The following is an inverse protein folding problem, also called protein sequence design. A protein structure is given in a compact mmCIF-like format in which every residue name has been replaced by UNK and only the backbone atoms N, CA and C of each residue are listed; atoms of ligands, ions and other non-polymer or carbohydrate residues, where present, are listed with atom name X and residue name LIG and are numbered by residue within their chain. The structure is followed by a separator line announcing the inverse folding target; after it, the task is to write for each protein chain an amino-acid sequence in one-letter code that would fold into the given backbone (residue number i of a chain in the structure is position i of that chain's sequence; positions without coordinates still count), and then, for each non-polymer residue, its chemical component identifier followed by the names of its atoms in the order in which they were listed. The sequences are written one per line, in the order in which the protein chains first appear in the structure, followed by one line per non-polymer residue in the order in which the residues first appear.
data_IF_441403067849
#
_entry.id   IF_441403067849
#
_cell.length_a   1.000
_cell.length_b   1.000
_cell.length_c   1.000
_cell.angle_alpha   90.00
_cell.angle_beta   90.00
_cell.angle_gamma   90.00
#
_symmetry.space_group_name_H-M   'P 1'
#
loop_
_entity.id
_entity.type
_entity.pdbx_description
1 polymer ?
#
# COMPACT_ATOMS: atom_id res chain seq x y z
N UNK A 1 -4.90 36.24 2.92
CA UNK A 1 -4.05 35.72 2.42
C UNK A 1 -3.81 34.22 1.43
N UNK A 2 -3.47 34.49 -0.45
CA UNK A 2 -3.42 33.15 -0.61
C UNK A 2 -2.07 32.83 -1.27
N UNK A 3 -1.74 31.73 -0.68
CA UNK A 3 -0.43 30.77 -0.30
C UNK A 3 -0.89 29.82 -1.65
N UNK A 4 -0.26 30.21 -2.80
CA UNK A 4 -0.50 29.21 -4.38
C UNK A 4 0.50 28.27 -4.28
N UNK A 5 0.14 26.85 -4.47
CA UNK A 5 1.38 25.70 -4.80
C UNK A 5 1.96 25.88 -6.00
N UNK A 6 3.09 26.43 -6.21
CA UNK A 6 3.91 26.80 -7.49
C UNK A 6 4.19 25.15 -7.88
N UNK A 7 3.50 24.06 -8.51
CA UNK A 7 4.04 22.70 -9.63
C UNK A 7 5.11 22.95 -10.05
N UNK A 8 6.25 22.93 -10.16
CA UNK A 8 6.78 23.10 -11.13
C UNK A 8 7.00 21.79 -12.45
N UNK A 9 6.52 22.71 -13.19
CA UNK A 9 6.76 21.90 -15.22
C UNK A 9 7.82 22.11 -15.54
N UNK A 10 8.32 20.51 -15.78
CA UNK A 10 9.24 20.56 -16.86
C UNK A 10 8.98 20.39 -18.05
N UNK A 11 9.24 20.98 -18.68
CA UNK A 11 9.72 21.34 -20.37
C UNK A 11 9.90 20.14 -20.67
N UNK A 12 9.13 19.55 -21.68
CA UNK A 12 9.20 18.33 -22.50
C UNK A 12 9.79 18.66 -24.10
N UNK A 13 11.31 18.37 -24.31
CA UNK A 13 11.74 18.54 -25.49
C UNK A 13 11.26 16.80 -26.33
N UNK A 14 10.65 17.02 -27.76
CA UNK A 14 9.98 16.52 -28.81
C UNK A 14 11.79 16.24 -29.82
N UNK A 15 12.01 14.30 -29.80
CA UNK A 15 12.51 14.03 -30.97
C UNK A 15 11.56 12.90 -31.72
N UNK A 16 11.37 13.25 -32.92
CA UNK A 16 10.49 12.57 -34.15
C UNK A 16 11.96 11.22 -34.20
N UNK A 17 11.34 10.26 -34.99
CA UNK A 17 11.97 9.02 -35.85
C UNK A 17 10.73 8.46 -35.94
N UNK A 18 11.16 7.75 -37.21
CA UNK A 18 10.71 7.52 -38.51
C UNK A 18 10.02 5.69 -37.88
N UNK A 19 9.17 5.43 -38.18
CA UNK A 19 8.45 3.65 -38.75
C UNK A 19 9.19 3.11 -40.20
N UNK A 20 9.60 1.50 -39.63
CA UNK A 20 9.72 0.57 -40.74
C UNK A 20 8.87 -0.03 -40.09
N UNK A 21 7.75 -1.14 -41.62
CA UNK A 21 7.04 -1.73 -41.89
C UNK A 21 7.77 -3.20 -42.13
N UNK A 22 7.37 -4.12 -40.89
CA UNK A 22 7.57 -5.60 -41.94
C UNK A 22 6.70 -6.19 -41.70
N UNK A 23 5.99 -7.40 -42.61
CA UNK A 23 4.74 -8.07 -42.66
C UNK A 23 5.42 -9.68 -42.21
N UNK A 24 4.35 -10.31 -41.42
CA UNK A 24 4.49 -11.29 -41.30
C UNK A 24 5.07 -12.91 -41.88
N UNK A 25 5.14 -14.08 -41.24
CA UNK A 25 5.53 -14.95 -42.11
C UNK A 25 3.80 -16.32 -41.76
N UNK A 26 4.28 -16.97 -42.96
CA UNK A 26 2.93 -17.95 -42.89
C UNK A 26 3.20 -19.45 -42.08
N UNK A 27 2.17 -19.79 -42.01
CA UNK A 27 1.92 -20.92 -40.89
C UNK A 27 2.76 -22.31 -41.83
N UNK A 28 2.72 -23.63 -41.39
CA UNK A 28 3.12 -24.85 -41.69
C UNK A 28 2.32 -25.56 -40.94
N UNK A 29 1.97 -26.94 -41.53
CA UNK A 29 0.81 -27.85 -40.86
C UNK A 29 1.57 -28.89 -40.01
N UNK A 30 0.25 -29.22 -39.14
CA UNK A 30 0.15 -30.32 -37.67
C UNK A 30 0.35 -31.54 -37.89
N UNK A 31 1.68 -32.35 -37.07
CA UNK A 31 1.68 -33.79 -37.41
C UNK A 31 1.29 -34.44 -36.23
N UNK A 32 0.37 -34.97 -36.36
CA UNK A 32 -0.36 -36.36 -35.49
C UNK A 32 0.93 -37.76 -35.03
N UNK A 33 1.27 -37.71 -33.66
CA UNK A 33 1.75 -38.19 -33.29
C UNK A 33 0.90 -39.12 -32.13
N UNK A 34 0.88 -40.33 -32.06
CA UNK A 34 0.37 -41.43 -31.49
C UNK A 34 1.13 -41.65 -30.41
N UNK A 35 -0.18 -41.40 -29.11
CA UNK A 35 0.78 -41.63 -27.66
C UNK A 35 1.13 -43.32 -27.04
N UNK A 36 2.22 -43.59 -26.67
CA UNK A 36 2.52 -44.39 -25.87
C UNK A 36 2.51 -44.33 -24.43
N UNK A 37 1.42 -45.11 -23.07
CA UNK A 37 2.18 -44.87 -22.21
C UNK A 37 3.13 -45.25 -21.49
N UNK A 38 3.60 -44.26 -21.13
CA UNK A 38 5.17 -44.88 -20.14
C UNK A 38 4.34 -44.49 -18.80
N UNK A 39 4.83 -45.88 -17.86
CA UNK A 39 4.23 -45.88 -16.82
C UNK A 39 5.39 -44.79 -15.90
N UNK A 40 5.05 -44.04 -15.50
CA UNK A 40 6.35 -43.25 -14.42
C UNK A 40 6.27 -43.52 -13.18
N UNK A 41 7.54 -44.34 -12.57
CA UNK A 41 7.83 -44.61 -11.52
C UNK A 41 8.00 -43.38 -10.52
N UNK A 42 6.81 -43.36 -9.72
CA UNK A 42 7.24 -41.83 -8.64
C UNK A 42 8.18 -42.38 -7.67
N UNK A 43 9.04 -41.06 -8.35
CA UNK A 43 10.27 -40.57 -7.06
C UNK A 43 9.94 -40.27 -6.20
N UNK A 44 10.04 -40.54 -5.02
CA UNK A 44 9.69 -39.30 -3.78
C UNK A 44 10.97 -38.58 -3.89
N UNK A 45 10.65 -37.56 -4.04
CA UNK A 45 11.57 -36.28 -3.93
C UNK A 45 11.83 -35.96 -3.00
N UNK A 46 13.34 -35.54 -1.85
CA UNK A 46 13.68 -35.46 -1.06
C UNK A 46 13.10 -33.62 -0.89
N UNK A 47 12.60 -33.38 0.44
CA UNK A 47 12.27 -32.61 0.71
C UNK A 47 13.08 -31.38 0.15
N UNK A 48 12.42 -30.14 -0.63
CA UNK A 48 13.72 -28.99 -0.90
C UNK A 48 14.55 -28.62 0.22
N UNK A 49 15.47 -28.61 -0.03
CA UNK A 49 17.10 -28.59 0.91
C UNK A 49 16.21 -26.99 2.12
N UNK A 50 16.45 -26.51 3.07
CA UNK A 50 16.45 -25.83 3.37
C UNK A 50 17.44 -24.33 3.28
N UNK A 51 17.31 -23.52 2.55
CA UNK A 51 17.94 -22.51 2.20
C UNK A 51 19.45 -22.51 3.35
N UNK A 52 20.55 -22.47 2.84
CA UNK A 52 21.59 -21.99 3.64
C UNK A 52 21.75 -20.57 4.13
N UNK A 53 21.97 -20.35 5.68
CA UNK A 53 21.96 -18.98 6.30
C UNK A 53 22.70 -18.44 5.55
N UNK A 54 21.79 -17.14 5.01
CA UNK A 54 22.75 -15.87 4.60
C UNK A 54 22.39 -16.27 3.13
N UNK A 55 21.95 -17.18 1.96
CA UNK A 55 21.95 -16.93 0.89
C UNK A 55 20.55 -15.98 0.52
N UNK A 56 20.57 -15.64 -0.59
CA UNK A 56 19.28 -14.79 -0.90
C UNK A 56 18.22 -15.68 -1.13
N UNK A 57 16.67 -15.59 -0.49
CA UNK A 57 15.48 -16.27 -0.84
C UNK A 57 15.67 -16.13 -2.61
N UNK A 58 15.10 -17.38 -3.48
CA UNK A 58 14.05 -16.89 -4.56
C UNK A 58 13.24 -16.75 -4.51
N UNK A 59 12.48 -16.62 -3.97
CA UNK A 59 10.90 -16.31 -3.72
C UNK A 59 10.38 -15.11 -2.34
N UNK A 60 9.16 -14.44 -2.40
CA UNK A 60 9.25 -14.22 -1.00
C UNK A 60 8.95 -15.03 0.01
N UNK A 61 8.79 -14.65 1.18
CA UNK A 61 8.37 -15.74 2.47
C UNK A 61 7.07 -15.72 2.32
N UNK A 62 6.26 -16.63 2.39
CA UNK A 62 5.18 -16.69 2.89
C UNK A 62 4.40 -15.86 3.81
N UNK A 63 3.12 -15.55 3.91
CA UNK A 63 2.68 -14.88 5.06
C UNK A 63 2.18 -16.01 6.46
N UNK A 64 2.14 -14.98 7.07
CA UNK A 64 2.21 -16.18 8.60
C UNK A 64 0.44 -16.86 7.70
N UNK A 65 0.94 -18.18 8.49
CA UNK A 65 -0.34 -18.81 8.67
C UNK A 65 -1.56 -18.68 9.68
N UNK A 66 -0.68 -17.90 10.71
CA UNK A 66 -2.02 -17.33 11.60
C UNK A 66 -2.22 -16.18 12.09
N UNK A 67 -2.16 -15.07 10.32
CA UNK A 67 -2.22 -14.15 10.61
C UNK A 67 -3.55 -13.39 10.27
N UNK A 68 -3.99 -12.61 10.94
CA UNK A 68 -5.34 -11.98 11.34
C UNK A 68 -6.36 -12.12 9.63
N UNK A 69 -7.36 -12.62 9.75
CA UNK A 69 -8.54 -13.00 8.99
C UNK A 69 -9.83 -12.22 9.50
N UNK A 70 -10.02 -11.12 7.90
CA UNK A 70 -10.61 -10.16 8.34
C UNK A 70 -11.99 -10.29 7.41
N UNK A 71 -13.23 -10.31 7.14
CA UNK A 71 -14.55 -10.09 6.74
C UNK A 71 -15.48 -9.21 7.37
N UNK A 72 -15.88 -7.94 6.05
CA UNK A 72 -16.42 -7.04 6.33
C UNK A 72 -17.40 -6.66 5.03
N UNK A 73 -18.64 -6.13 5.73
CA UNK A 73 -19.46 -5.76 5.09
C UNK A 73 -19.84 -3.89 4.94
N UNK A 74 -19.87 -3.18 4.16
CA UNK A 74 -19.90 -1.79 4.32
C UNK A 74 -21.18 -1.34 2.96
N UNK A 75 -21.95 -0.68 3.66
CA UNK A 75 -23.15 -0.04 2.36
C UNK A 75 -22.72 1.57 2.50
N UNK A 76 -22.81 1.42 1.08
CA UNK A 76 -22.42 3.46 0.62
C UNK A 76 -24.21 4.01 0.29
N UNK A 77 -24.10 4.66 1.12
CA UNK A 77 -25.50 5.92 0.71
C UNK A 77 -25.08 7.61 1.35
N UNK A 78 -24.52 8.11 0.14
CA UNK A 78 -23.61 9.30 -0.42
C UNK A 78 -22.74 9.59 0.58
N UNK A 79 -22.64 10.62 1.35
CA UNK A 79 -21.54 10.22 2.44
C UNK A 79 -21.58 9.40 3.68
N UNK A 80 -22.33 9.13 3.67
CA UNK A 80 -22.38 8.10 5.21
C UNK A 80 -22.10 6.10 4.28
N UNK A 81 -21.15 5.94 5.42
CA UNK A 81 -20.93 3.58 5.29
C UNK A 81 -21.07 3.37 6.32
N UNK A 82 -22.45 2.47 6.23
CA UNK A 82 -22.74 1.62 7.24
C UNK A 82 -22.10 0.32 7.54
N UNK A 83 -21.29 -0.03 7.90
CA UNK A 83 -20.27 -1.06 8.30
C UNK A 83 -20.75 -2.15 9.45
N UNK A 84 -19.88 -3.45 9.18
CA UNK A 84 -19.88 -4.66 10.08
C UNK A 84 -18.64 -5.13 9.16
N UNK A 85 -18.19 -5.26 10.47
CA UNK A 85 -16.67 -6.39 10.45
C UNK A 85 -16.53 -7.29 11.40
N UNK A 86 -15.60 -8.64 10.92
CA UNK A 86 -15.50 -9.31 11.86
C UNK A 86 -13.43 -9.90 11.67
N UNK A 87 -13.37 -9.73 12.69
CA UNK A 87 -11.97 -10.01 13.11
C UNK A 87 -11.37 -11.62 13.55
N UNK A 88 -10.84 -12.48 13.13
CA UNK A 88 -10.39 -13.40 13.52
C UNK A 88 -9.10 -13.57 13.90
N UNK A 89 -8.51 -13.25 15.46
CA UNK A 89 -7.24 -13.07 15.51
C UNK A 89 -6.29 -14.07 16.70
N UNK A 90 -5.17 -14.13 16.34
CA UNK A 90 -4.24 -14.95 17.53
C UNK A 90 -3.33 -14.27 17.95
N UNK A 91 -3.47 -13.64 18.58
CA UNK A 91 -1.66 -12.80 19.08
C UNK A 91 -0.70 -13.72 19.36
N UNK A 92 0.55 -13.40 19.34
CA UNK A 92 1.65 -13.75 19.54
C UNK A 92 2.02 -13.75 20.76
N UNK A 93 1.60 -12.46 21.56
CA UNK A 93 1.36 -12.35 22.76
C UNK A 93 0.66 -12.37 23.84
N UNK A 94 0.56 -12.56 24.97
CA UNK A 94 -0.69 -12.44 26.24
C UNK A 94 -1.54 -10.96 25.70
N UNK A 95 -3.11 -10.65 25.84
CA UNK A 95 -3.34 -9.24 25.52
C UNK A 95 -4.44 -9.52 26.35
N UNK A 96 -4.90 -8.36 26.58
CA UNK A 96 -6.02 -8.39 27.75
C UNK A 96 -7.27 -7.13 26.83
N UNK A 97 -6.75 -6.66 26.20
CA UNK A 97 -7.53 -6.03 25.22
C UNK A 97 -7.22 -6.12 23.23
N UNK A 98 -8.43 -6.35 22.99
CA UNK A 98 -8.46 -5.46 21.37
C UNK A 98 -8.07 -4.36 20.91
N UNK A 99 -6.91 -3.62 20.43
CA UNK A 99 -7.08 -2.56 19.82
C UNK A 99 -7.74 -2.26 18.64
N UNK A 100 -8.22 -1.36 17.94
CA UNK A 100 -8.83 -0.86 16.81
C UNK A 100 -8.26 0.57 16.49
N UNK A 101 -7.75 0.94 15.43
CA UNK A 101 -7.78 2.32 14.59
C UNK A 101 -8.56 2.49 13.82
N UNK A 102 -9.42 3.84 14.36
CA UNK A 102 -10.42 4.74 13.81
C UNK A 102 -9.74 5.98 12.82
N UNK A 103 -9.53 5.77 12.14
CA UNK A 103 -8.31 6.86 11.25
C UNK A 103 -9.20 7.88 10.28
N UNK A 104 -10.78 7.48 10.54
CA UNK A 104 -11.61 8.62 9.97
C UNK A 104 -11.75 9.76 11.39
N UNK A 105 -11.84 9.61 12.27
CA UNK A 105 -11.03 10.25 13.15
C UNK A 105 -10.34 10.87 13.65
N UNK A 106 -9.26 10.81 12.56
CA UNK A 106 -7.48 11.67 12.65
C UNK A 106 -8.13 13.01 12.72
N UNK A 107 -7.37 14.20 13.26
CA UNK A 107 -7.46 15.18 13.54
C UNK A 107 -7.98 15.82 12.04
N UNK A 108 -7.19 15.44 11.09
CA UNK A 108 -7.43 16.14 9.90
C UNK A 108 -8.98 15.77 9.19
N UNK A 109 -9.43 14.24 8.90
CA UNK A 109 -10.95 14.12 8.53
C UNK A 109 -11.27 14.68 9.60
N UNK A 110 -11.31 14.44 10.77
CA UNK A 110 -12.33 15.18 11.84
C UNK A 110 -12.52 16.64 11.96
N UNK A 111 -11.86 17.40 11.60
CA UNK A 111 -11.62 18.81 11.48
C UNK A 111 -12.47 19.62 10.50
N UNK A 112 -13.01 18.44 9.02
CA UNK A 112 -13.69 18.73 8.12
C UNK A 112 -14.81 17.82 8.20
N UNK A 113 -15.29 17.63 9.61
CA UNK A 113 -16.90 16.35 9.82
C UNK A 113 -16.28 15.11 9.58
N UNK A 114 -15.03 14.49 9.26
CA UNK A 114 -15.14 13.09 8.93
C UNK A 114 -15.35 12.65 10.55
N UNK A 115 -15.79 11.75 10.63
CA UNK A 115 -16.03 10.69 12.06
C UNK A 115 -16.36 9.05 11.97
N UNK A 116 -15.97 8.43 13.27
CA UNK A 116 -16.47 7.07 13.33
C UNK A 116 -17.30 6.78 14.32
N UNK A 117 -18.61 5.98 14.01
CA UNK A 117 -19.58 5.83 14.99
C UNK A 117 -19.33 4.35 15.33
N UNK A 118 -19.02 3.81 16.56
CA UNK A 118 -19.08 2.73 16.94
C UNK A 118 -20.35 2.29 17.47
N UNK A 119 -20.72 0.94 16.96
CA UNK A 119 -21.64 0.64 17.18
C UNK A 119 -21.30 -0.40 17.91
N UNK A 120 -22.51 -1.93 17.59
CA UNK A 120 -22.06 -2.71 18.72
C UNK A 120 -20.69 -3.97 18.96
N UNK A 121 -20.17 -3.93 19.30
CA UNK A 121 -19.00 -4.90 19.56
C UNK A 121 -18.92 -6.12 20.34
N UNK A 122 -19.03 -7.40 19.62
CA UNK A 122 -18.79 -8.71 20.35
C UNK A 122 -17.49 -9.27 20.50
N UNK A 123 -17.23 -10.04 21.20
CA UNK A 123 -16.02 -10.80 21.16
C UNK A 123 -16.21 -12.48 21.54
N UNK A 124 -15.94 -13.07 20.87
CA UNK A 124 -16.15 -14.48 20.98
C UNK A 124 -18.10 -14.55 20.99
N UNK A 125 -18.46 -13.67 19.90
CA UNK A 125 -20.26 -13.68 19.93
C UNK A 125 -20.80 -12.59 21.09
N UNK A 126 -20.33 -12.50 22.50
CA UNK A 126 -20.61 -11.90 23.93
C UNK A 126 -20.82 -10.65 23.33
N UNK A 127 -21.71 -9.64 23.37
CA UNK A 127 -21.54 -8.17 23.58
C UNK A 127 -21.00 -8.01 24.60
N UNK A 128 -19.82 -7.14 24.24
CA UNK A 128 -18.89 -6.17 25.14
C UNK A 128 -19.16 -4.44 25.21
N UNK A 129 -18.65 -4.03 26.70
CA UNK A 129 -18.73 -2.59 26.01
C UNK A 129 -16.92 -1.92 25.52
N UNK A 130 -17.11 -1.39 24.77
CA UNK A 130 -15.90 -0.68 24.14
C UNK A 130 -15.87 0.37 24.73
N UNK A 131 -14.53 1.12 24.86
CA UNK A 131 -14.08 2.81 25.04
C UNK A 131 -13.68 3.14 23.90
N UNK A 132 -12.96 4.46 23.62
CA UNK A 132 -12.26 5.08 23.12
C UNK A 132 -11.14 5.57 24.20
N UNK A 133 -9.90 5.75 23.68
CA UNK A 133 -9.00 5.86 24.93
C UNK A 133 -8.49 7.21 24.13
N UNK A 134 -8.81 7.64 23.06
CA UNK A 134 -8.44 8.66 22.46
C UNK A 134 -9.50 8.91 20.99
N UNK A 135 -9.07 9.73 19.73
CA UNK A 135 -10.69 9.91 19.22
C UNK A 135 -9.79 8.61 17.97
N UNK A 136 -8.87 8.08 17.72
CA UNK A 136 -8.74 7.17 16.93
C UNK A 136 -8.00 5.61 17.34
N UNK A 137 -8.11 5.83 18.58
CA UNK A 137 -7.83 4.22 19.71
C UNK A 137 -9.24 3.57 20.00
N UNK A 138 -9.63 2.52 19.55
CA UNK A 138 -10.90 1.75 20.21
C UNK A 138 -10.58 1.04 21.06
N UNK A 139 -10.71 0.60 22.23
CA UNK A 139 -10.21 -0.41 22.94
C UNK A 139 -11.13 -1.93 23.56
N UNK A 140 -10.98 -2.45 23.21
CA UNK A 140 -12.25 -4.06 23.08
C UNK A 140 -11.53 -4.91 24.36
N UNK A 141 -12.06 -5.27 25.23
CA UNK A 141 -12.08 -6.08 26.99
C UNK A 141 -11.65 -6.98 26.00
N UNK A 142 -10.85 -7.98 25.89
CA UNK A 142 -10.71 -9.54 25.85
C UNK A 142 -9.48 -10.16 26.13
N UNK A 143 -9.33 -10.85 27.30
CA UNK A 143 -8.09 -11.32 27.80
C UNK A 143 -8.20 -13.04 26.59
N UNK A 144 -6.68 -12.90 25.94
CA UNK A 144 -6.30 -13.80 25.35
C UNK A 144 -5.04 -14.34 25.47
N UNK A 145 -4.69 -15.20 25.80
CA UNK A 145 -3.61 -16.30 25.81
C UNK A 145 -2.26 -15.96 24.69
N UNK A 146 -1.72 -15.86 24.33
CA UNK A 146 -0.48 -16.01 23.64
C UNK A 146 -1.02 -16.73 22.18
N UNK A 147 -0.89 -17.02 21.23
CA UNK A 147 -0.99 -18.11 20.21
C UNK A 147 -2.80 -18.86 20.07
N UNK A 148 -3.38 -18.36 21.42
CA UNK A 148 -5.21 -18.18 20.96
C UNK A 148 -6.18 -17.43 20.51
N UNK A 149 -6.87 -17.93 19.96
CA UNK A 149 -7.96 -17.15 18.90
C UNK A 149 -9.09 -16.50 19.65
N UNK A 150 -8.96 -15.24 18.78
CA UNK A 150 -10.20 -13.93 19.55
C UNK A 150 -11.16 -13.90 18.25
N UNK A 151 -12.15 -13.98 17.86
CA UNK A 151 -13.35 -13.09 17.09
C UNK A 151 -13.92 -11.69 18.01
N UNK A 152 -13.69 -10.69 16.89
CA UNK A 152 -13.79 -9.83 17.37
C UNK A 152 -15.09 -8.94 16.04
N UNK A 153 -16.55 -8.57 16.43
CA UNK A 153 -17.25 -8.13 15.71
C UNK A 153 -17.37 -6.79 16.16
N UNK A 154 -17.75 -5.89 15.06
CA UNK A 154 -17.97 -4.74 14.93
C UNK A 154 -19.08 -4.04 14.18
N UNK A 155 -19.58 -3.10 14.37
CA UNK A 155 -20.36 -2.22 14.02
C UNK A 155 -20.08 -1.13 13.98
N UNK A 156 -20.41 -0.33 12.92
CA UNK A 156 -19.67 1.09 12.72
C UNK A 156 -20.68 2.05 11.49
N UNK A 157 -20.42 3.26 11.64
CA UNK A 157 -21.00 3.96 10.47
C UNK A 157 -19.90 5.14 10.73
N UNK A 158 -19.38 5.10 9.29
CA UNK A 158 -18.08 6.36 8.73
C UNK A 158 -19.11 7.48 8.24
N UNK A 159 -18.98 8.55 8.84
CA UNK A 159 -19.18 9.91 7.97
C UNK A 159 -18.12 10.56 7.19
N UNK A 160 -18.43 10.35 6.21
CA UNK A 160 -17.02 11.14 5.16
C UNK A 160 -16.95 12.43 4.57
N UNK A 161 -16.04 13.86 4.65
CA UNK A 161 -16.12 14.55 4.47
C UNK A 161 -16.11 15.58 3.38
N UNK A 162 -16.47 16.05 2.86
CA UNK A 162 -16.28 16.85 1.53
C UNK A 162 -15.46 18.21 1.48
N UNK A 163 -14.49 18.07 0.27
CA UNK A 163 -13.54 19.87 0.02
C UNK A 163 -12.62 19.43 0.50
N UNK A 164 -12.47 18.09 1.27
CA UNK A 164 -10.63 18.22 1.45
C UNK A 164 -9.93 17.23 0.96
N UNK A 165 -8.77 17.40 0.41
CA UNK A 165 -7.59 16.50 0.37
C UNK A 165 -7.48 15.08 1.24
N UNK A 166 -7.77 14.35 0.95
CA UNK A 166 -7.14 13.17 2.09
C UNK A 166 -7.92 12.00 1.78
N UNK A 167 -7.84 10.81 2.25
CA UNK A 167 -7.79 9.05 2.12
C UNK A 167 -10.07 9.06 2.12
N UNK A 168 -10.29 10.35 2.72
CA UNK A 168 -12.02 9.86 3.43
C UNK A 168 -12.51 11.53 2.67
N UNK A 169 -13.61 10.44 1.63
CA UNK A 169 -14.28 11.90 1.02
C UNK A 169 -15.41 11.34 0.21
N UNK A 170 -16.40 12.30 -0.15
CA UNK A 170 -17.43 11.94 -1.11
C UNK A 170 -17.87 13.13 -1.27
N UNK A 171 -18.00 13.32 -3.14
CA UNK A 171 -18.60 14.47 -3.94
C UNK A 171 -19.86 13.67 -4.96
N UNK A 172 -21.03 14.86 -4.30
CA UNK A 172 -22.13 13.66 -5.48
C UNK A 172 -22.48 12.35 -5.30
N UNK A 173 -22.13 11.64 -6.45
CA UNK A 173 -22.41 10.35 -6.43
C UNK A 173 -21.24 9.26 -5.93
N UNK A 174 -19.92 10.22 -6.10
CA UNK A 174 -18.86 9.32 -5.67
C UNK A 174 -18.23 9.55 -4.19
N UNK A 175 -18.23 8.43 -3.28
CA UNK A 175 -17.58 8.31 -2.57
C UNK A 175 -16.30 7.41 -2.08
N UNK A 176 -15.21 7.90 -1.43
CA UNK A 176 -14.25 7.23 -1.02
C UNK A 176 -13.54 6.83 0.06
N UNK A 177 -13.04 5.41 0.67
CA UNK A 177 -12.70 6.12 1.78
C UNK A 177 -11.15 4.59 1.52
N UNK A 178 -10.42 5.05 2.62
CA UNK A 178 -8.57 4.51 2.91
C UNK A 178 -8.93 4.34 4.37
N UNK A 179 -8.57 3.21 4.77
CA UNK A 179 -7.86 2.89 6.24
C UNK A 179 -10.16 3.28 7.05
N UNK A 180 -10.48 2.83 6.37
CA UNK A 180 -12.17 3.21 6.81
C UNK A 180 -12.66 2.20 7.45
N UNK A 181 -12.36 0.96 7.89
CA UNK A 181 -12.73 -0.39 8.28
C UNK A 181 -11.70 0.24 9.87
N UNK A 182 -12.20 -0.39 10.75
CA UNK A 182 -11.39 -0.46 12.10
C UNK A 182 -10.56 -1.07 12.21
N UNK A 183 -9.31 -0.44 12.17
CA UNK A 183 -7.91 -1.25 11.71
C UNK A 183 -7.64 -1.75 12.91
N UNK A 184 -7.08 -3.19 12.74
CA UNK A 184 -6.09 -3.94 14.06
C UNK A 184 -4.69 -3.70 14.15
N UNK A 185 -4.67 -2.79 15.06
CA UNK A 185 -3.65 -2.42 15.43
C UNK A 185 -2.33 -3.11 15.90
N UNK A 186 -2.31 -4.42 15.52
CA UNK A 186 -1.79 -5.25 15.56
C UNK A 186 -0.12 -5.35 15.21
N UNK A 187 1.46 -5.36 15.71
CA UNK A 187 2.62 -5.97 15.28
C UNK A 187 3.28 -6.51 16.25
N UNK A 188 3.46 -8.20 15.42
CA UNK A 188 3.67 -9.34 15.70
C UNK A 188 5.29 -8.76 16.21
N UNK A 189 5.15 -9.06 17.41
CA UNK A 189 6.30 -9.20 18.55
C UNK A 189 6.71 -8.07 19.41
N UNK A 190 5.51 -6.89 19.03
CA UNK A 190 6.10 -5.94 19.57
C UNK A 190 4.61 -5.23 20.26
N UNK A 191 3.53 -6.15 19.91
CA UNK A 191 1.95 -5.51 20.32
C UNK A 191 1.46 -4.41 19.35
N UNK A 192 0.29 -3.10 20.47
CA UNK A 192 -0.22 -2.65 19.67
C UNK A 192 0.43 -0.98 18.93
N UNK A 193 -0.25 -0.72 18.20
CA UNK A 193 0.91 0.25 17.82
C UNK A 193 -0.09 1.38 17.61
N UNK A 194 0.09 2.43 18.40
CA UNK A 194 -0.46 2.86 19.41
C UNK A 194 0.05 4.77 19.34
N UNK A 195 1.09 5.15 18.21
CA UNK A 195 1.61 6.58 17.57
C UNK A 195 0.77 7.11 17.60
N UNK A 196 0.45 8.91 18.14
CA UNK A 196 0.02 9.37 17.87
C UNK A 196 -1.15 9.99 16.18
N UNK A 197 -1.88 9.59 16.25
CA UNK A 197 -2.14 10.25 15.00
C UNK A 197 -2.06 12.11 14.55
N UNK A 198 -1.61 12.19 13.63
CA UNK A 198 -1.19 13.47 13.22
C UNK A 198 -1.84 14.16 12.26
N UNK A 199 -1.78 15.19 12.48
CA UNK A 199 -2.63 16.18 11.70
C UNK A 199 -2.07 16.29 10.26
N UNK A 200 -0.41 16.02 10.17
CA UNK A 200 0.70 16.49 9.15
C UNK A 200 0.32 14.56 8.25
N UNK A 201 0.15 15.34 6.68
CA UNK A 201 -0.56 13.59 6.02
C UNK A 201 -0.80 12.81 6.01
N UNK A 202 -1.39 12.62 7.41
CA UNK A 202 -2.21 11.60 7.46
C UNK A 202 -1.91 9.87 7.51
N UNK A 203 -0.33 10.27 7.96
CA UNK A 203 0.27 8.98 7.79
C UNK A 203 -0.51 7.73 8.92
N UNK A 204 -0.48 7.04 8.75
CA UNK A 204 -1.25 5.81 9.52
C UNK A 204 -0.40 4.67 10.25
N UNK A 205 -0.38 4.73 11.01
CA UNK A 205 0.83 3.19 11.77
C UNK A 205 -0.20 2.18 10.90
N UNK A 206 0.77 1.30 10.94
CA UNK A 206 0.11 -0.03 10.37
C UNK A 206 -0.39 -1.24 10.88
N UNK A 207 -0.80 -2.21 10.40
CA UNK A 207 -0.89 -3.48 10.82
C UNK A 207 -0.29 -4.65 10.12
N UNK A 208 -0.09 -5.65 11.07
CA UNK A 208 0.43 -7.09 9.80
C UNK A 208 -0.35 -7.34 9.18
N UNK A 209 0.11 -8.27 8.00
CA UNK A 209 -0.58 -8.45 6.75
C UNK A 209 -2.07 -9.52 7.29
N UNK A 210 -2.62 -9.26 6.98
CA UNK A 210 -3.71 -10.34 6.83
C UNK A 210 -4.70 -10.72 6.02
N UNK A 211 -5.56 -11.39 6.07
CA UNK A 211 -6.53 -12.27 4.67
C UNK A 211 -7.86 -11.76 4.66
N UNK A 212 -7.57 -10.70 4.15
CA UNK A 212 -9.01 -10.18 3.49
C UNK A 212 -9.93 -11.27 2.60
N UNK A 213 -10.82 -12.22 3.81
CA UNK A 213 -11.51 -13.44 3.10
C UNK A 213 -13.17 -12.74 2.75
N UNK A 214 -12.95 -11.72 2.84
CA UNK A 214 -14.56 -11.31 1.89
C UNK A 214 -14.74 -9.77 2.63
N UNK A 215 -14.51 -8.63 1.59
CA UNK A 215 -15.41 -7.35 1.82
C UNK A 215 -16.07 -7.36 0.63
N UNK A 216 -17.67 -6.78 1.12
CA UNK A 216 -19.00 -7.19 0.21
C UNK A 216 -19.06 -5.61 0.49
N UNK A 217 -19.73 -4.69 -0.69
CA UNK A 217 -19.84 -3.51 -1.13
C UNK A 217 -20.89 -3.52 -1.31
N UNK A 218 -21.72 -2.65 -0.51
CA UNK A 218 -23.54 -2.73 -1.38
C UNK A 218 -23.47 -1.21 -1.37
N UNK A 219 -24.23 -0.81 -2.81
CA UNK A 219 -24.39 0.39 -3.46
C UNK A 219 -25.55 0.77 -4.62
N UNK A 220 -26.00 1.89 -4.18
CA UNK A 220 -26.98 2.13 -5.14
C UNK A 220 -26.57 1.49 -6.46
N UNK A 221 -27.68 1.26 -7.80
CA UNK A 221 -27.28 0.50 -8.80
C UNK A 221 -26.82 1.40 -10.37
N UNK A 222 -26.07 0.68 -10.79
CA UNK A 222 -25.44 1.38 -12.03
C UNK A 222 -24.10 2.53 -11.27
N UNK A 223 -23.65 2.17 -10.07
CA UNK A 223 -22.50 2.51 -9.44
C UNK A 223 -21.55 1.53 -9.80
N UNK A 224 -20.10 1.58 -9.98
CA UNK A 224 -19.24 1.15 -9.99
C UNK A 224 -18.31 0.87 -8.84
N UNK A 225 -17.41 -0.12 -8.06
CA UNK A 225 -16.47 0.10 -7.03
C UNK A 225 -15.12 -0.85 -7.60
N UNK A 226 -14.44 0.31 -7.38
CA UNK A 226 -12.89 -0.13 -7.35
C UNK A 226 -12.48 -0.11 -5.61
N UNK A 227 -11.88 -1.17 -5.28
CA UNK A 227 -11.73 -1.91 -3.91
C UNK A 227 -10.20 -2.54 -3.85
N UNK A 228 -9.63 -2.51 -2.78
CA UNK A 228 -8.56 -3.73 -2.50
C UNK A 228 -8.98 -5.08 -3.09
N UNK A 229 -7.92 -5.79 -3.52
CA UNK A 229 -8.16 -6.91 -3.90
C UNK A 229 -9.15 -7.09 -5.26
N UNK A 230 -9.01 -8.83 -5.48
CA UNK A 230 -10.13 -9.56 -6.67
C UNK A 230 -11.31 -9.15 -6.43
N UNK A 231 -12.12 -8.81 -7.43
CA UNK A 231 -13.64 -8.88 -7.18
C UNK A 231 -14.29 -10.77 -7.65
N UNK A 232 -14.58 -11.02 -6.92
CA UNK A 232 -14.81 -12.32 -6.61
C UNK A 232 -16.65 -12.67 -7.45
N UNK A 233 -17.22 -11.78 -6.97
CA UNK A 233 -18.68 -11.61 -7.57
C UNK A 233 -19.28 -10.57 -7.71
N UNK A 234 -20.38 -9.82 -8.40
CA UNK A 234 -21.16 -8.59 -8.50
C UNK A 234 -22.84 -9.09 -9.00
N UNK A 235 -23.59 -8.38 -8.55
CA UNK A 235 -25.20 -8.67 -8.76
C UNK A 235 -25.63 -7.15 -8.65
N UNK A 236 -24.70 -6.28 -9.58
CA UNK A 236 -25.54 -4.68 -9.59
C UNK A 236 -25.98 -3.76 -8.36
N UNK A 237 -25.99 -4.54 -7.67
CA UNK A 237 -26.17 -3.35 -6.17
C UNK A 237 -25.00 -3.78 -5.10
N UNK A 238 -24.22 -4.69 -5.52
CA UNK A 238 -23.29 -5.51 -4.32
C UNK A 238 -21.82 -6.07 -5.03
N UNK A 239 -21.13 -5.77 -4.94
CA UNK A 239 -19.90 -6.31 -4.94
C UNK A 239 -19.10 -7.00 -3.79
N UNK A 240 -18.00 -7.92 -4.43
CA UNK A 240 -17.58 -8.53 -3.68
C UNK A 240 -15.99 -8.84 -3.82
N UNK A 241 -15.21 -8.86 -2.93
CA UNK A 241 -13.52 -9.03 -3.09
C UNK A 241 -12.90 -9.92 -1.93
N UNK A 242 -12.33 -10.37 -2.45
CA UNK A 242 -11.34 -10.90 -1.60
C UNK A 242 -9.53 -10.61 -1.75
N UNK A 243 -8.78 -11.05 -0.64
CA UNK A 243 -7.04 -10.71 -0.93
C UNK A 243 -6.28 -11.98 0.05
N UNK A 244 -5.34 -12.03 -0.51
CA UNK A 244 -4.85 -13.17 0.32
C UNK A 244 -3.96 -12.64 0.95
N UNK A 245 -3.55 -11.67 1.35
CA UNK A 245 -2.11 -10.46 2.25
C UNK A 245 -2.78 -9.87 1.83
N UNK A 246 -2.77 -8.81 2.85
CA UNK A 246 -3.02 -7.40 2.54
C UNK A 246 -2.82 -6.57 4.27
N UNK A 247 -2.92 -5.26 4.24
CA UNK A 247 -2.65 -4.76 5.66
C UNK A 247 -3.59 -3.54 5.96
N UNK A 248 -4.37 -3.38 4.81
CA UNK A 248 -5.42 -1.88 4.69
C UNK A 248 -6.13 -2.34 3.74
N UNK A 249 -7.46 -1.25 3.67
CA UNK A 249 -8.51 -1.39 2.43
C UNK A 249 -8.67 -0.31 2.01
N UNK A 250 -8.41 -0.04 0.73
CA UNK A 250 -9.48 0.90 0.03
C UNK A 250 -10.58 0.97 -0.47
N UNK A 251 -11.96 1.56 -0.93
CA UNK A 251 -12.64 1.46 -1.22
C UNK A 251 -13.22 2.95 -2.10
N UNK A 252 -13.70 2.62 -3.46
CA UNK A 252 -14.13 3.42 -3.61
C UNK A 252 -15.77 3.34 -4.69
N UNK A 253 -16.67 3.97 -4.55
CA UNK A 253 -17.74 4.25 -5.28
C UNK A 253 -18.58 5.05 -6.33
N UNK A 254 -18.70 5.01 -7.18
CA UNK A 254 -18.85 5.98 -8.29
C UNK A 254 -19.63 5.65 -9.57
N UNK A 255 -20.27 6.74 -10.62
CA UNK A 255 -20.17 6.32 -12.23
C UNK A 255 -19.08 6.55 -12.34
N UNK A 256 -18.06 5.86 -12.08
CA UNK A 256 -16.42 5.38 -13.18
C UNK A 256 -16.57 5.33 -14.04
N UNK A 257 -15.55 6.14 -15.11
CA UNK A 257 -15.02 5.60 -16.35
C UNK A 257 -14.39 4.42 -16.10
N UNK A 258 -14.17 3.14 -16.77
CA UNK A 258 -13.64 2.31 -16.20
C UNK A 258 -12.64 1.89 -17.58
N UNK A 259 -11.31 1.51 -17.33
CA UNK A 259 -10.70 0.80 -18.22
C UNK A 259 -9.77 -0.22 -17.80
N UNK A 260 -8.72 -1.14 -18.58
CA UNK A 260 -7.99 -1.68 -18.37
C UNK A 260 -7.19 -2.13 -18.78
N UNK A 261 -5.94 -2.79 -18.05
CA UNK A 261 -4.74 -3.17 -18.70
C UNK A 261 -4.31 -3.99 -18.14
N UNK A 262 -2.97 -4.81 -18.49
CA UNK A 262 -2.10 -5.96 -17.88
C UNK A 262 -0.44 -5.85 -17.89
N UNK A 263 -0.55 -6.07 -17.09
CA UNK A 263 1.30 -6.38 -16.74
C UNK A 263 1.57 -7.67 -16.01
N UNK A 264 2.11 -8.41 -16.90
CA UNK A 264 1.99 -9.39 -17.54
C UNK A 264 0.72 -10.52 -17.25
N UNK A 265 0.49 -10.89 -16.28
CA UNK A 265 -0.33 -11.76 -15.87
C UNK A 265 -1.35 -10.65 -14.54
N UNK A 266 -0.63 -9.82 -14.69
CA UNK A 266 -1.45 -8.65 -12.93
C UNK A 266 -2.48 -7.88 -14.06
N UNK A 267 -3.99 -8.48 -14.07
CA UNK A 267 -4.61 -7.22 -14.53
C UNK A 267 -4.77 -5.80 -13.47
N UNK A 268 -4.70 -4.42 -14.46
CA UNK A 268 -5.22 -3.24 -13.91
C UNK A 268 -6.52 -3.33 -13.91
N UNK A 269 -6.63 -2.45 -12.99
CA UNK A 269 -8.51 -1.56 -13.49
C UNK A 269 -8.57 0.08 -12.46
N UNK A 270 -8.65 0.52 -13.95
CA UNK A 270 -8.41 2.24 -13.53
C UNK A 270 -10.17 2.81 -13.65
N UNK A 271 -10.98 3.24 -12.28
CA UNK A 271 -11.89 4.09 -12.34
C UNK A 271 -12.01 5.70 -12.37
N UNK A 272 -12.13 6.74 -13.71
CA UNK A 272 -11.91 7.83 -13.90
C UNK A 272 -13.42 8.42 -12.65
N UNK A 273 -13.38 9.78 -11.63
CA UNK A 273 -14.59 10.00 -11.43
C UNK A 273 -15.00 10.48 -12.44
N UNK A 274 -16.96 10.94 -12.62
CA UNK A 274 -17.09 11.59 -13.43
C UNK A 274 -16.54 13.34 -13.22
N UNK A 275 -16.81 13.82 -14.06
CA UNK A 275 -16.39 15.00 -14.65
C UNK A 275 -14.57 15.84 -14.72
N UNK A 276 -14.06 14.41 -14.23
CA UNK A 276 -12.57 14.54 -14.61
C UNK A 276 -11.94 14.28 -16.17
N UNK A 277 -10.96 15.19 -16.58
CA UNK A 277 -10.49 14.62 -17.81
C UNK A 277 -9.85 13.42 -18.38
N UNK A 278 -8.78 13.11 -16.89
CA UNK A 278 -8.25 12.11 -17.02
C UNK A 278 -8.58 11.10 -17.86
N UNK A 279 -7.62 10.67 -18.89
CA UNK A 279 -7.91 9.35 -19.44
C UNK A 279 -7.78 7.81 -18.57
N UNK A 280 -8.80 7.13 -18.76
CA UNK A 280 -8.45 6.03 -18.10
C UNK A 280 -7.90 4.97 -18.24
N UNK A 281 -8.13 4.70 -19.68
CA UNK A 281 -7.10 3.57 -20.43
C UNK A 281 -5.75 4.02 -20.22
N UNK A 282 -4.97 5.29 -20.67
CA UNK A 282 -3.51 5.81 -20.68
C UNK A 282 -2.86 5.37 -19.28
N UNK A 283 -3.70 6.15 -18.18
CA UNK A 283 -3.20 6.03 -16.86
C UNK A 283 -3.25 4.13 -16.15
N UNK A 284 -4.54 3.42 -16.95
CA UNK A 284 -4.15 1.89 -16.80
C UNK A 284 -2.76 1.25 -17.65
N UNK A 285 -2.50 2.02 -18.79
CA UNK A 285 -1.08 0.87 -19.20
C UNK A 285 -0.02 1.84 -18.85
N UNK A 286 0.09 3.46 -18.26
CA UNK A 286 1.12 3.72 -17.32
C UNK A 286 1.53 2.97 -16.45
N UNK A 287 -0.04 2.60 -15.23
CA UNK A 287 0.24 1.72 -14.19
C UNK A 287 0.85 0.82 -14.25
N UNK A 288 0.26 -0.21 -15.53
CA UNK A 288 0.87 -1.69 -15.97
C UNK A 288 1.90 -1.61 -16.68
N UNK A 289 2.99 -0.38 -16.65
CA UNK A 289 4.21 -0.13 -17.40
C UNK A 289 5.06 0.16 -16.15
N UNK A 290 4.81 0.78 -15.06
CA UNK A 290 5.30 0.89 -13.43
C UNK A 290 5.31 -0.39 -13.01
N UNK A 291 4.07 -1.12 -12.59
CA UNK A 291 4.12 -2.31 -12.29
C UNK A 291 5.47 -3.36 -13.23
N UNK A 292 5.68 -3.38 -13.93
CA UNK A 292 6.87 -4.00 -14.74
C UNK A 292 8.05 -3.44 -14.51
N UNK A 293 8.11 -2.06 -14.54
CA UNK A 293 9.68 -1.72 -13.94
C UNK A 293 10.19 -1.96 -12.82
N UNK A 294 8.82 -2.02 -11.28
CA UNK A 294 9.57 -2.18 -10.25
C UNK A 294 9.53 -3.83 -9.72
N UNK A 295 8.82 -4.55 -10.92
CA UNK A 295 9.03 -5.72 -10.69
C UNK A 295 10.22 -6.15 -11.13
N UNK A 296 10.85 -5.82 -12.62
CA UNK A 296 12.29 -6.14 -12.76
C UNK A 296 13.32 -5.71 -11.45
N UNK A 297 13.39 -4.66 -10.74
CA UNK A 297 14.20 -4.22 -9.93
C UNK A 297 13.58 -5.37 -8.16
N UNK A 298 12.38 -5.65 -7.58
CA UNK A 298 12.13 -5.62 -6.61
C UNK A 298 11.25 -7.36 -5.96
N UNK A 299 11.22 -8.00 -7.55
CA UNK A 299 10.54 -8.79 -7.59
C UNK A 299 9.36 -9.11 -7.83
N UNK A 300 8.80 -10.21 -8.52
CA UNK A 300 6.77 -10.15 -8.70
C UNK A 300 6.22 -9.08 -8.50
N UNK A 301 5.37 -8.61 -8.85
CA UNK A 301 4.27 -7.94 -8.15
C UNK A 301 3.27 -8.68 -7.11
N UNK A 302 3.16 -7.88 -6.08
CA UNK A 302 2.81 -8.95 -4.39
C UNK A 302 1.20 -9.19 -4.66
N UNK A 303 0.30 -8.53 -5.91
CA UNK A 303 -0.85 -8.57 -5.46
C UNK A 303 -1.61 -9.45 -6.89
N UNK A 304 -2.97 -10.10 -6.80
CA UNK A 304 -3.54 -10.74 -7.85
C UNK A 304 -3.86 -9.51 -9.14
N UNK A 305 -4.09 -8.72 -8.37
CA UNK A 305 -5.13 -7.02 -8.81
C UNK A 305 -4.54 -5.88 -8.29
N UNK A 306 -4.27 -4.64 -9.26
CA UNK A 306 -4.09 -3.61 -9.28
C UNK A 306 -5.45 -2.90 -9.19
N UNK A 307 -6.29 -2.00 -8.64
CA UNK A 307 -7.21 -1.51 -8.61
C UNK A 307 -7.13 0.50 -8.23
N UNK A 308 -7.19 0.74 -9.23
CA UNK A 308 -7.19 2.61 -8.63
C UNK A 308 -7.95 3.44 -9.08
N UNK A 309 -8.71 4.44 -8.21
CA UNK A 309 -9.37 5.23 -8.52
C UNK A 309 -8.84 6.76 -8.94
N UNK A 310 -9.26 7.41 -9.65
CA UNK A 310 -8.80 8.81 -9.96
C UNK A 310 -9.85 9.77 -9.12
N UNK A 311 -9.61 10.51 -8.69
CA UNK A 311 -10.55 11.10 -7.27
C UNK A 311 -10.45 12.41 -7.76
N UNK A 312 -11.39 13.35 -7.44
CA UNK A 312 -11.45 15.03 -7.73
C UNK A 312 -10.88 15.62 -6.63
N UNK A 313 -10.88 15.19 -5.51
CA UNK A 313 -10.36 15.78 -4.27
C UNK A 313 -8.85 15.32 -3.23
N UNK A 314 -8.59 13.98 -4.17
CA UNK A 314 -7.32 13.42 -3.50
C UNK A 314 -5.86 14.64 -4.68
N UNK A 315 -4.73 15.06 -3.65
CA UNK A 315 -3.82 15.72 -4.92
C UNK A 315 -2.23 15.08 -4.59
N UNK A 316 -2.34 14.39 -5.65
CA UNK A 316 -1.23 13.29 -5.34
C UNK A 316 -1.65 12.02 -5.65
N UNK A 317 -1.27 10.84 -4.71
CA UNK A 317 -1.36 9.26 -4.81
C UNK A 317 -1.68 9.27 -3.38
N UNK A 318 -2.68 8.33 -2.95
CA UNK A 318 -2.50 7.62 -1.77
C UNK A 318 -2.43 5.78 -1.87
N UNK A 319 -1.47 5.23 -1.32
CA UNK A 319 -1.18 4.03 -1.47
C UNK A 319 -2.16 3.35 -0.76
N UNK A 320 -2.68 2.01 -0.65
CA UNK A 320 -3.15 1.00 -0.56
C UNK A 320 -2.66 -0.71 -0.81
N UNK A 321 -2.77 -1.37 -0.33
CA UNK A 321 -2.35 -2.73 -0.49
C UNK A 321 -3.40 -3.28 -1.81
N UNK A 322 -3.25 -3.88 -2.66
CA UNK A 322 -3.20 -3.90 -4.15
C UNK A 322 -4.62 -2.65 -4.29
N UNK A 323 -4.40 -1.97 -4.34
CA UNK A 323 -5.37 -0.10 -4.25
C UNK A 323 -4.91 1.07 -4.40
N UNK A 324 -5.03 1.76 -5.31
CA UNK A 324 -4.26 3.43 -5.03
C UNK A 324 -5.73 4.20 -5.64
N UNK A 325 -5.89 5.08 -4.37
CA UNK A 325 -6.50 6.34 -4.35
C UNK A 325 -5.52 7.70 -5.44
N UNK A 326 -5.64 7.94 -6.28
CA UNK A 326 -4.91 8.91 -7.20
C UNK A 326 -5.94 9.90 -7.84
N UNK A 327 -5.10 11.27 -7.63
CA UNK A 327 -6.01 12.49 -8.01
C UNK A 327 -5.77 12.73 -9.10
N UNK A 328 -6.26 14.13 -9.66
CA UNK A 328 -6.42 14.15 -10.75
C UNK A 328 -5.60 14.94 -11.51
N UNK A 329 -4.67 14.29 -12.66
CA UNK A 329 -4.02 15.14 -13.33
C UNK A 329 -2.37 14.51 -13.09
N UNK A 330 -2.96 13.37 -11.90
CA UNK A 330 -1.65 12.72 -11.62
C UNK A 330 -0.94 11.56 -12.07
N UNK A 331 -1.90 11.14 -13.27
CA UNK A 331 -2.30 9.68 -13.81
C UNK A 331 -0.57 9.30 -14.68
N UNK A 332 0.09 10.78 -14.97
CA UNK A 332 0.90 10.90 -16.43
C UNK A 332 2.30 10.99 -15.98
N UNK A 333 2.91 11.49 -14.40
CA UNK A 333 3.95 11.80 -13.98
C UNK A 333 4.17 10.53 -13.02
N UNK A 334 5.61 11.03 -12.33
CA UNK A 334 6.35 10.27 -11.14
C UNK A 334 5.40 10.00 -10.39
N UNK A 335 4.44 10.35 -10.18
CA UNK A 335 3.48 10.19 -9.01
C UNK A 335 2.42 8.71 -8.99
N UNK A 336 2.15 8.19 -10.42
CA UNK A 336 1.93 6.98 -10.69
C UNK A 336 2.59 5.94 -10.25
N UNK A 337 4.15 6.36 -10.68
CA UNK A 337 5.53 5.49 -10.82
C UNK A 337 5.23 5.41 -9.24
N UNK A 338 5.58 6.28 -8.38
CA UNK A 338 5.48 6.20 -6.95
C UNK A 338 4.45 5.65 -6.33
N UNK A 339 3.21 5.60 -6.30
CA UNK A 339 2.26 5.01 -5.50
C UNK A 339 2.26 3.26 -6.28
N UNK A 340 2.38 2.96 -7.33
CA UNK A 340 2.86 1.55 -7.49
C UNK A 340 4.28 1.14 -6.94
N UNK A 341 5.17 1.44 -6.97
CA UNK A 341 6.15 1.43 -5.83
C UNK A 341 6.33 0.99 -4.16
N UNK A 342 4.95 1.42 -3.41
CA UNK A 342 4.15 1.75 -2.10
C UNK A 342 3.63 -0.02 -2.44
N UNK A 343 3.04 -0.76 -3.47
CA UNK A 343 2.76 -2.27 -3.49
C UNK A 343 4.01 -3.16 -2.94
N UNK A 344 5.36 -2.59 -3.26
CA UNK A 344 6.45 -3.32 -2.20
C UNK A 344 6.71 -2.94 -1.17
N UNK A 345 7.03 -1.00 -1.07
CA UNK A 345 7.59 -0.40 0.16
C UNK A 345 5.67 -0.35 0.70
N UNK A 346 5.54 -0.44 1.87
CA UNK A 346 4.40 -0.42 2.93
C UNK A 346 3.63 -1.76 2.61
N UNK A 347 2.95 -2.35 1.05
CA UNK A 347 2.10 -3.01 0.62
C UNK A 347 2.80 -4.82 0.85
N UNK A 348 3.83 -4.56 0.34
CA UNK A 348 4.46 -6.13 0.91
C UNK A 348 5.13 -6.52 1.97
N UNK A 349 6.44 -5.43 2.21
CA UNK A 349 6.70 -4.93 3.16
C UNK A 349 6.26 -4.23 3.80
N UNK A 350 6.08 -4.01 5.32
CA UNK A 350 4.91 -3.25 5.94
C UNK A 350 5.90 -2.49 6.91
N UNK A 351 5.47 -1.24 7.64
CA UNK A 351 6.88 -0.45 8.27
C UNK A 351 5.53 0.56 9.11
N UNK A 352 5.98 0.68 10.17
CA UNK A 352 5.22 1.78 11.10
C UNK A 352 5.23 2.90 10.94
N UNK A 353 4.28 3.57 9.55
CA UNK A 353 4.24 4.82 9.00
C UNK A 353 4.31 5.81 10.11
N UNK A 354 4.20 5.55 11.31
CA UNK A 354 3.99 6.64 12.32
C UNK A 354 5.28 6.44 12.99
N UNK A 355 6.22 5.87 13.12
CA UNK A 355 7.34 5.46 13.89
C UNK A 355 8.38 6.16 12.77
N UNK A 356 8.39 4.79 11.50
CA UNK A 356 9.69 4.96 10.74
C UNK A 356 8.78 5.35 8.94
N UNK A 357 8.03 6.87 8.89
CA UNK A 357 7.82 6.93 7.45
C UNK A 357 8.64 6.81 6.19
N UNK A 358 10.09 6.60 6.59
CA UNK A 358 10.65 6.74 5.57
C UNK A 358 11.04 5.23 4.85
N UNK A 359 10.35 4.24 5.90
CA UNK A 359 10.65 3.04 4.72
C UNK A 359 9.87 2.69 4.58
N UNK A 360 9.00 3.40 3.90
CA UNK A 360 7.74 3.52 2.99
C UNK A 360 8.25 4.99 2.18
N UNK A 361 8.08 6.39 1.73
CA UNK A 361 7.90 7.08 1.25
C UNK A 361 9.67 7.33 0.50
N UNK A 362 10.57 7.14 1.53
CA UNK A 362 11.95 7.49 0.73
C UNK A 362 12.00 6.11 -0.15
N UNK A 363 11.85 5.05 0.14
CA UNK A 363 11.36 3.91 -1.09
C UNK A 363 11.14 3.83 -2.30
N UNK A 364 9.62 3.98 -1.98
CA UNK A 364 8.47 4.74 -3.22
C UNK A 364 9.13 5.73 -4.23
N UNK A 365 9.48 7.13 -3.24
CA UNK A 365 10.35 7.83 -4.44
C UNK A 365 11.85 7.40 -4.86
N UNK A 366 12.32 6.45 -4.24
CA UNK A 366 13.43 5.65 -4.72
C UNK A 366 13.53 4.84 -5.90
N UNK A 367 12.45 4.34 -6.17
CA UNK A 367 11.60 3.42 -7.23
C UNK A 367 11.31 4.06 -8.49
N UNK A 368 10.41 5.25 -8.11
CA UNK A 368 9.85 6.42 -9.05
C UNK A 368 11.57 6.78 -9.52
N UNK A 369 12.53 7.45 -8.76
CA UNK A 369 13.33 7.92 -9.06
C UNK A 369 14.26 7.05 -10.66
N UNK A 370 14.54 5.51 -9.88
CA UNK A 370 14.95 4.40 -11.04
C UNK A 370 14.34 4.45 -12.00
N UNK A 371 13.15 4.30 -12.22
CA UNK A 371 12.04 4.10 -12.82
C UNK A 371 12.18 5.59 -13.90
N UNK A 372 11.99 6.57 -13.45
CA UNK A 372 11.59 7.79 -14.53
C UNK A 372 12.99 8.63 -15.02
N UNK A 373 14.32 7.93 -14.43
CA UNK A 373 15.80 8.66 -14.37
C UNK A 373 15.20 10.38 -13.77
N UNK A 374 13.88 10.23 -12.58
CA UNK A 374 14.53 11.79 -11.63
C UNK A 374 15.67 11.61 -10.61
N UNK A 375 16.25 10.74 -10.69
CA UNK A 375 17.33 10.68 -9.57
C UNK A 375 18.56 11.61 -9.72
N UNK A 376 18.82 12.16 -10.81
CA UNK A 376 19.86 13.36 -10.75
C UNK A 376 19.27 14.60 -10.12
N UNK A 377 17.97 14.68 -10.18
CA UNK A 377 17.32 15.98 -9.75
C UNK A 377 17.42 16.04 -8.32
N UNK A 378 16.92 14.77 -7.83
CA UNK A 378 16.77 14.69 -6.42
C UNK A 378 18.36 14.61 -5.48
N UNK A 379 19.36 14.44 -5.78
CA UNK A 379 20.64 14.19 -5.54
C UNK A 379 21.31 15.56 -5.81
N UNK A 380 20.79 16.93 -6.27
CA UNK A 380 20.65 18.01 -6.13
C UNK A 380 19.94 18.86 -5.71
N UNK A 381 18.85 18.58 -4.66
CA UNK A 381 18.00 19.17 -4.33
C UNK A 381 18.50 19.60 -2.81
N UNK A 382 18.24 20.77 -2.34
CA UNK A 382 18.58 21.39 -1.31
C UNK A 382 17.65 20.67 -0.38
N UNK A 383 17.89 20.41 0.62
CA UNK A 383 17.18 19.42 1.81
C UNK A 383 17.18 21.22 3.09
N UNK A 384 16.22 21.35 3.32
CA UNK A 384 16.08 22.53 4.51
C UNK A 384 16.80 22.04 5.78
N UNK A 385 17.63 23.37 6.32
CA UNK A 385 18.01 22.71 7.40
C UNK A 385 17.68 22.08 8.66
N UNK A 386 16.73 22.42 8.99
CA UNK A 386 15.58 21.81 10.28
C UNK A 386 14.96 20.29 9.58
N UNK A 387 15.65 19.91 8.69
CA UNK A 387 15.62 18.27 8.01
C UNK A 387 16.57 17.71 7.71
N UNK A 388 17.52 18.37 7.56
CA UNK A 388 18.78 17.43 6.83
C UNK A 388 19.32 16.62 7.74
N UNK A 389 20.28 15.82 7.79
CA UNK A 389 20.44 14.64 8.49
C UNK A 389 18.62 14.02 9.12
N UNK A 390 17.78 14.12 8.83
CA UNK A 390 16.84 13.64 9.65
C UNK A 390 15.76 12.97 9.76
N UNK A 391 15.87 12.12 8.39
CA UNK A 391 15.12 11.14 7.38
C UNK A 391 14.27 10.03 8.28
N UNK A 392 14.75 9.52 9.19
CA UNK A 392 14.43 8.69 10.02
C UNK A 392 13.82 9.63 11.13
N UNK A 393 13.26 10.59 11.37
CA UNK A 393 12.44 10.72 12.19
C UNK A 393 11.25 10.52 12.13
N UNK A 394 10.50 10.62 13.52
CA UNK A 394 8.77 10.10 13.37
C UNK A 394 7.79 10.98 12.88
N UNK A 395 6.46 10.44 12.84
CA UNK A 395 5.40 11.69 12.55
C UNK A 395 5.24 12.78 13.30
N UNK A 396 5.68 12.37 14.45
CA UNK A 396 5.35 13.40 15.34
C UNK A 396 6.20 14.67 15.70
N UNK A 397 7.55 13.93 15.60
CA UNK A 397 8.55 14.99 14.72
C UNK A 397 8.28 16.14 13.69
N UNK A 398 7.61 15.47 12.83
CA UNK A 398 7.36 16.44 11.47
C UNK A 398 5.61 16.93 11.73
N UNK A 399 4.99 16.63 12.91
CA UNK A 399 3.78 17.50 12.83
C UNK A 399 4.17 19.04 12.99
N UNK A 400 4.89 19.62 13.75
CA UNK A 400 5.46 21.24 13.81
C UNK A 400 6.23 21.60 12.55
N UNK A 401 6.67 20.37 11.62
CA UNK A 401 7.57 20.77 10.29
C UNK A 401 7.07 20.08 9.23
N UNK A 402 5.26 19.99 8.85
CA UNK A 402 4.90 19.59 7.63
C UNK A 402 5.53 20.63 6.04
N UNK A 403 6.16 21.61 6.40
CA UNK A 403 6.38 22.12 5.04
C UNK A 403 7.80 21.90 4.80
N UNK A 404 8.76 20.92 5.22
CA UNK A 404 9.60 20.50 4.82
C UNK A 404 9.82 18.85 5.05
N UNK A 405 9.00 18.25 5.57
CA UNK A 405 8.95 16.88 5.56
C UNK A 405 8.33 15.96 4.01
N UNK A 406 8.18 16.56 3.05
CA UNK A 406 8.54 15.89 1.74
C UNK A 406 10.07 16.00 0.83
N UNK A 407 10.74 16.82 1.50
CA UNK A 407 12.11 17.11 1.37
C UNK A 407 12.65 16.45 1.74
N UNK A 408 12.28 16.10 3.30
CA UNK A 408 13.27 15.56 4.15
C UNK A 408 12.80 14.24 4.52
N UNK A 409 11.91 13.72 3.70
CA UNK A 409 11.41 12.30 3.64
C UNK A 409 11.97 11.47 2.58
N UNK A 410 11.20 12.41 2.09
CA UNK A 410 10.58 11.90 0.05
C UNK A 410 12.65 11.87 -0.28
N UNK A 411 12.49 13.04 -0.58
CA UNK A 411 13.76 13.33 -1.43
C UNK A 411 15.18 13.29 -0.60
N UNK A 412 15.10 13.42 0.26
CA UNK A 412 16.53 13.19 1.00
C UNK A 412 16.87 12.18 1.37
N UNK A 413 15.60 10.87 1.84
CA UNK A 413 15.83 9.57 1.86
C UNK A 413 16.26 9.00 0.45
N UNK A 414 15.13 8.89 -0.91
CA UNK A 414 15.43 8.66 -1.79
C UNK A 414 17.08 8.90 -2.43
N UNK A 415 17.74 10.42 -2.12
CA UNK A 415 18.79 10.45 -2.38
C UNK A 415 19.62 9.99 -1.44
N UNK A 416 19.41 8.91 -0.28
CA UNK A 416 20.42 8.40 0.15
C UNK A 416 20.09 7.35 -0.31
N UNK A 417 19.22 6.78 -0.61
CA UNK A 417 19.35 5.33 -1.47
C UNK A 417 20.47 5.55 -2.89
N UNK A 418 19.76 6.16 -3.43
CA UNK A 418 20.39 6.62 -4.63
C UNK A 418 22.28 6.54 -4.32
N UNK A 419 22.39 7.07 -3.30
CA UNK A 419 24.09 7.29 -3.20
C UNK A 419 24.28 5.82 -2.38
N UNK A 420 23.87 4.99 -1.56
CA UNK A 420 24.03 4.19 -1.17
C UNK A 420 24.50 3.09 -1.99
N UNK A 421 23.53 3.42 -3.57
CA UNK A 421 22.91 2.14 -4.77
C UNK A 421 25.26 2.57 -5.16
N UNK A 422 24.91 3.86 -5.00
CA UNK A 422 26.02 4.36 -6.39
C UNK A 422 27.33 3.79 -5.32
N UNK A 423 27.41 4.33 -3.62
CA UNK A 423 29.18 3.68 -3.23
C UNK A 423 29.28 2.57 -3.05
N UNK A 424 27.96 1.79 -3.17
CA UNK A 424 27.89 0.08 -2.89
C UNK A 424 28.90 -0.39 -3.72
N UNK A 425 28.08 -0.24 -5.39
CA UNK A 425 27.86 -0.87 -6.34
C UNK A 425 26.32 -0.91 -7.16
N UNK A 426 25.83 -1.12 -8.21
CA UNK A 426 24.20 -0.84 -8.00
C UNK A 426 23.77 -2.21 -7.81
N UNK A 427 24.88 -3.51 -8.67
CA UNK A 427 24.44 -4.95 -8.50
C UNK A 427 24.44 -5.71 -7.47
N UNK A 428 25.60 -5.03 -6.43
CA UNK A 428 25.62 -5.67 -4.64
C UNK A 428 24.61 -5.05 -4.14
N UNK A 429 23.74 -3.66 -4.10
CA UNK A 429 22.72 -2.77 -3.49
C UNK A 429 21.55 -3.58 -3.82
N UNK A 430 21.14 -3.17 -5.46
CA UNK A 430 20.07 -3.98 -6.18
C UNK A 430 19.72 -5.34 -5.68
N UNK A 431 20.75 -5.89 -5.53
CA UNK A 431 20.90 -7.81 -4.90
C UNK A 431 20.59 -7.97 -3.42
N UNK A 432 21.17 -7.13 -2.72
CA UNK A 432 20.88 -6.81 -1.17
C UNK A 432 19.39 -6.18 -0.84
N UNK A 433 18.99 -5.40 -1.57
CA UNK A 433 16.98 -4.95 -1.42
C UNK A 433 16.68 -6.17 -2.22
N UNK A 434 16.74 -7.03 -2.80
CA UNK A 434 15.58 -7.75 -3.44
C UNK A 434 15.41 -8.76 -2.53
N UNK A 435 17.16 -9.12 -1.61
CA UNK A 435 17.05 -10.12 -1.04
C UNK A 435 15.99 -10.03 0.28
N UNK A 436 16.42 -8.43 0.89
CA UNK A 436 15.74 -7.71 1.97
C UNK A 436 14.27 -7.90 1.59
N UNK A 437 13.59 -7.76 0.40
CA UNK A 437 12.06 -7.60 -0.35
C UNK A 437 11.78 -9.42 0.35
N UNK A 438 11.91 -10.31 -0.38
CA UNK A 438 11.95 -11.56 -0.54
C UNK A 438 11.99 -12.02 1.10
N UNK A 439 12.78 -12.01 1.75
CA UNK A 439 12.77 -12.60 3.21
C UNK A 439 12.06 -11.43 3.76
N UNK A 440 11.69 -10.10 4.54
CA UNK A 440 10.68 -9.49 4.85
C UNK A 440 9.53 -9.27 4.76
N UNK A 441 8.72 -10.03 3.36
CA UNK A 441 7.93 -10.06 2.61
C UNK A 441 6.26 -10.28 3.60
N UNK A 442 5.26 -9.50 3.55
CA UNK A 442 4.35 -9.66 4.54
C UNK A 442 4.57 -9.36 5.90
N UNK A 443 5.72 -8.73 6.28
CA UNK A 443 6.01 -8.50 7.62
C UNK A 443 6.05 -6.86 7.91
N UNK A 444 5.70 -6.28 9.28
CA UNK A 444 6.39 -4.66 9.12
C UNK A 444 8.06 -5.00 9.83
N UNK A 445 8.44 -4.04 9.04
CA UNK A 445 10.01 -3.89 9.04
C UNK A 445 10.65 -2.79 9.73
N UNK A 446 11.77 -2.77 10.44
CA UNK A 446 12.64 -1.70 11.00
C UNK A 446 13.46 -1.41 10.24
N UNK A 447 14.10 0.17 10.70
CA UNK A 447 15.59 0.53 10.24
C UNK A 447 16.80 -0.41 10.42
N UNK A 448 16.56 -1.42 11.85
CA UNK A 448 17.29 -2.38 11.98
C UNK A 448 17.58 -4.02 10.81
N UNK A 449 15.82 -3.77 10.65
CA UNK A 449 16.24 -5.16 9.41
C UNK A 449 16.89 -4.81 7.77
N UNK A 450 16.56 -3.53 7.85
CA UNK A 450 17.18 -2.60 6.82
C UNK A 450 18.43 -3.20 6.62
N UNK A 451 19.16 -2.44 7.95
CA UNK A 451 20.86 -2.05 8.74
C UNK A 451 21.36 -3.94 8.68
N UNK A 452 20.83 -4.83 8.97
CA UNK A 452 20.78 -6.11 8.74
C UNK A 452 20.87 -6.90 7.30
N UNK A 453 20.79 -6.43 6.67
CA UNK A 453 20.33 -6.99 4.92
C UNK A 453 21.05 -6.29 4.12
N UNK A 454 22.11 -5.14 4.85
CA UNK A 454 22.71 -3.83 3.80
C UNK A 454 24.12 -4.44 5.15
N UNK A 455 24.65 -5.16 5.84
CA UNK A 455 25.52 -5.37 6.74
C UNK A 455 26.82 -5.69 6.03
N UNK A 456 26.49 -6.11 5.16
CA UNK A 456 27.81 -6.74 3.88
C UNK A 456 28.08 -5.60 2.77
N UNK A 457 27.53 -4.30 3.27
CA UNK A 457 27.65 -2.65 2.24
C UNK A 457 27.70 -1.55 3.14
N UNK A 458 28.92 -1.34 3.79
CA UNK A 458 29.10 -0.35 5.28
C UNK A 458 29.08 0.67 4.30
N UNK A 459 29.57 0.83 2.76
CA UNK A 459 29.31 2.55 2.45
C UNK A 459 27.98 2.26 2.10
N UNK A 460 27.28 1.70 2.06
CA UNK A 460 25.72 2.03 1.81
C UNK A 460 25.25 2.56 3.42
N UNK A 461 25.57 1.87 4.38
CA UNK A 461 25.32 2.21 5.99
C UNK A 461 25.23 3.22 5.94
N UNK A 462 26.72 3.82 5.47
CA UNK A 462 27.30 5.00 5.74
C UNK A 462 26.21 6.14 5.14
N UNK A 463 25.90 6.03 4.29
CA UNK A 463 25.26 7.08 3.36
C UNK A 463 23.63 7.22 4.49
N UNK A 464 23.31 6.30 4.52
CA UNK A 464 21.42 5.83 5.38
C UNK A 464 21.80 6.48 6.74
N UNK A 465 23.17 6.61 7.24
CA UNK A 465 23.63 7.35 8.61
C UNK A 465 23.64 9.02 8.45
N UNK A 466 24.52 9.15 7.62
CA UNK A 466 24.70 10.94 7.16
C UNK A 466 23.00 11.77 6.50
N UNK A 467 22.03 10.89 5.73
CA UNK A 467 20.77 11.13 5.94
C UNK A 467 20.17 11.23 7.78
N UNK A 468 20.68 10.09 8.59
CA UNK A 468 19.62 10.16 9.05
C UNK A 468 18.73 9.55 9.46
N UNK A 469 18.79 8.67 8.18
CA UNK A 469 17.74 7.10 8.19
C UNK A 469 18.30 6.06 9.14
N UNK A 470 19.20 5.90 9.21
CA UNK A 470 19.60 4.44 10.19
C UNK A 470 20.29 5.46 11.00
N UNK A 471 20.22 4.53 12.42
CA UNK A 471 21.25 4.70 13.74
C UNK A 471 22.36 4.29 14.05
#
# INVERSE_FOLDING_TARGET
MRTGWVVATALAAACTSSAATTAPPTAAPSRITTTTQSTTIVTTGAPPASPSPGACPTSYAQPDPHRPRLSATVAFSGGTVTGTERIVFAPDLAIREVVLRLWAAAPRPAKAGGRVDVGTTKVNGIAVTSRRSSPTVLRIPATVPAGASVTVDVAFTLHLPTGINDRFGHRGTTAWFGSGLPLLAWERGRGWALEPATAAFAEASTSEAMELTSLTVKRAKGLNVIATGVQVAEDGTTAKFRARSVRDVAVAVGRFRVAHATAGDVPVVVGVAPGLTDDAAATARELARAIRAHAARFGPFPYERLAVAVLPDIGGGIEYPAAILLGKGQTKDATASHEVGHEWWYGLIGDDQARDPWLDEAFATYAEALDRGTGPSYLRTTIPAGGKGKTGQPMTFWESRQSIYFRSVYIQGAAALLRARAASGAAAFDNAIRCHVRRNAHRITTPADLRESLKNLPAAIRELRAAGALP
#
